data_IF_079355319358
#
_entry.id   IF_079355319358
#
_cell.length_a   1.000
_cell.length_b   1.000
_cell.length_c   1.000
_cell.angle_alpha   90.00
_cell.angle_beta   90.00
_cell.angle_gamma   90.00
#
_symmetry.space_group_name_H-M   'P 1'
#
loop_
_entity.id
_entity.type
_entity.pdbx_description
1 polymer ?
#
# COMPACT_ATOMS: atom_id res chain seq x y z
N UNK A 1 -18.70 -2.04 -12.46
CA UNK A 1 -19.22 -2.63 -11.14
C UNK A 1 -18.29 -1.54 -10.26
N UNK A 2 -19.32 -0.43 -8.93
CA UNK A 2 -18.65 0.06 -8.33
C UNK A 2 -17.65 -0.78 -6.88
N UNK A 3 -16.95 -1.05 -6.87
CA UNK A 3 -16.54 -1.77 -5.58
C UNK A 3 -17.22 -0.72 -3.98
N UNK A 4 -17.24 -1.49 -3.00
CA UNK A 4 -17.81 -1.05 -1.74
C UNK A 4 -17.04 -0.12 -1.31
N UNK A 5 -15.89 0.12 -1.06
CA UNK A 5 -15.30 1.32 -0.68
C UNK A 5 -15.24 2.47 -1.57
N UNK A 6 -15.84 2.15 -2.61
CA UNK A 6 -15.98 3.50 -4.07
C UNK A 6 -17.10 3.99 -3.62
N UNK A 7 -18.46 3.35 -2.99
CA UNK A 7 -19.45 3.83 -2.96
C UNK A 7 -19.71 4.45 -1.88
N UNK A 8 -19.03 3.73 -0.65
CA UNK A 8 -18.41 4.49 0.90
C UNK A 8 -17.90 6.01 0.79
N UNK A 9 -17.27 6.07 -0.32
CA UNK A 9 -16.41 7.17 -0.89
C UNK A 9 -17.60 8.23 -1.02
N UNK A 10 -18.40 8.06 -2.32
CA UNK A 10 -19.37 8.89 -2.90
C UNK A 10 -20.35 9.18 -1.75
N UNK A 11 -20.93 8.06 -0.83
CA UNK A 11 -22.12 8.49 0.11
C UNK A 11 -21.91 8.94 1.39
N UNK A 12 -20.49 8.75 1.93
CA UNK A 12 -20.43 8.69 3.09
C UNK A 12 -18.77 10.02 3.39
N UNK A 13 -17.79 9.64 2.81
CA UNK A 13 -16.60 10.12 3.09
C UNK A 13 -16.57 11.38 2.52
N UNK A 14 -16.66 11.37 1.31
CA UNK A 14 -17.09 12.65 0.39
C UNK A 14 -18.04 14.03 0.78
N UNK A 15 -19.28 13.66 1.62
CA UNK A 15 -19.77 14.66 1.81
C UNK A 15 -19.70 15.07 3.50
N UNK A 16 -18.76 14.03 4.53
CA UNK A 16 -18.13 14.31 5.54
C UNK A 16 -16.75 15.46 5.30
N UNK A 17 -16.22 15.16 4.30
CA UNK A 17 -15.28 16.04 4.09
C UNK A 17 -15.11 17.32 3.52
N UNK A 18 -16.56 17.57 3.04
CA UNK A 18 -17.02 18.72 2.52
C UNK A 18 -17.31 19.75 3.46
N UNK A 19 -18.32 19.18 4.54
CA UNK A 19 -18.79 19.50 5.43
C UNK A 19 -17.63 19.96 6.55
N UNK A 20 -16.75 19.17 6.90
CA UNK A 20 -15.40 19.46 7.76
C UNK A 20 -14.47 20.70 7.30
N UNK A 21 -13.83 20.59 6.16
CA UNK A 21 -13.26 21.63 5.43
C UNK A 21 -13.67 22.48 4.20
N UNK A 22 -15.28 22.72 4.23
CA UNK A 22 -15.89 23.67 3.83
C UNK A 22 -15.78 24.01 2.22
N UNK A 23 -15.59 22.68 1.47
CA UNK A 23 -14.99 22.88 0.05
C UNK A 23 -16.35 23.14 -0.62
N UNK A 24 -15.75 24.63 -1.41
CA UNK A 24 -16.38 25.12 -2.80
C UNK A 24 -17.36 24.35 -3.77
N UNK A 25 -16.23 23.49 -4.40
CA UNK A 25 -16.36 22.61 -5.76
C UNK A 25 -16.33 20.93 -4.71
N UNK A 26 -17.11 19.99 -5.51
CA UNK A 26 -16.86 18.82 -4.70
C UNK A 26 -15.73 18.21 -5.93
N UNK A 27 -15.14 18.58 -6.86
CA UNK A 27 -14.08 18.31 -7.31
C UNK A 27 -12.57 18.39 -6.92
N UNK A 28 -12.55 19.70 -5.51
CA UNK A 28 -11.64 19.81 -4.77
C UNK A 28 -11.56 18.86 -3.57
N UNK A 29 -12.81 17.99 -3.49
CA UNK A 29 -12.53 16.72 -2.53
C UNK A 29 -11.45 15.91 -2.28
N UNK A 30 -10.41 15.52 -1.80
CA UNK A 30 -9.73 14.68 -2.02
C UNK A 30 -10.16 13.54 -1.64
N UNK A 31 -9.31 12.67 -2.87
CA UNK A 31 -9.63 10.82 -3.29
C UNK A 31 -8.03 10.81 -2.99
N UNK A 32 -8.38 9.18 -3.18
CA UNK A 32 -7.08 8.42 -3.48
C UNK A 32 -7.10 7.68 -4.45
N UNK A 33 -5.84 8.65 -5.19
CA UNK A 33 -5.37 8.12 -6.42
C UNK A 33 -4.77 7.12 -6.67
N UNK A 34 -4.10 6.14 -6.20
CA UNK A 34 -3.25 5.03 -6.35
C UNK A 34 -2.62 4.70 -5.11
N UNK A 35 -2.49 2.95 -5.25
CA UNK A 35 -1.77 2.57 -4.02
C UNK A 35 -0.17 1.96 -4.65
N UNK A 36 0.59 2.49 -4.17
CA UNK A 36 2.04 1.84 -4.99
C UNK A 36 2.39 0.93 -3.91
N UNK A 37 2.88 -0.61 -3.59
CA UNK A 37 3.09 -1.71 -2.80
C UNK A 37 4.39 -2.10 -3.86
N UNK A 38 5.38 -2.01 -2.84
CA UNK A 38 7.22 -1.96 -2.98
C UNK A 38 7.32 -3.34 -2.00
N UNK A 39 7.87 -4.19 -2.67
CA UNK A 39 9.04 -5.62 -1.80
C UNK A 39 10.03 -5.37 -2.36
N UNK A 40 10.98 -5.10 -1.28
CA UNK A 40 12.48 -4.74 -1.51
C UNK A 40 13.23 -6.74 -1.23
N UNK A 41 13.79 -7.01 -2.28
CA UNK A 41 14.08 -8.64 -2.22
C UNK A 41 15.78 -8.28 -2.60
N UNK A 42 16.49 -7.97 -1.43
CA UNK A 42 18.05 -7.85 -1.61
C UNK A 42 18.51 -9.36 -1.34
N UNK A 43 18.33 -10.01 -1.10
CA UNK A 43 19.20 -11.34 -1.18
C UNK A 43 18.81 -12.02 -2.64
N UNK A 44 17.67 -11.13 -3.46
CA UNK A 44 18.40 -11.83 -4.95
C UNK A 44 19.33 -10.99 -6.00
N UNK A 45 20.15 -10.88 -5.09
CA UNK A 45 21.52 -10.90 -5.31
C UNK A 45 22.13 -11.30 -5.44
N UNK A 46 21.80 -12.60 -4.56
CA UNK A 46 22.18 -14.25 -4.71
C UNK A 46 21.59 -15.08 -5.25
N UNK A 47 20.37 -15.22 -4.83
CA UNK A 47 19.66 -16.13 -5.84
C UNK A 47 18.42 -14.98 -6.16
N UNK A 48 18.34 -15.01 -7.81
CA UNK A 48 17.59 -14.72 -8.59
C UNK A 48 16.35 -15.47 -8.53
N UNK A 49 16.16 -16.72 -7.98
CA UNK A 49 14.34 -17.36 -7.90
C UNK A 49 13.84 -16.34 -6.67
N UNK A 50 14.43 -15.66 -6.22
CA UNK A 50 13.58 -15.23 -4.64
C UNK A 50 13.21 -14.02 -5.30
N UNK A 51 13.41 -13.79 -6.77
CA UNK A 51 12.17 -12.32 -7.02
C UNK A 51 11.40 -13.42 -7.95
N UNK A 52 11.18 -14.24 -8.69
CA UNK A 52 10.22 -15.14 -9.10
C UNK A 52 9.11 -15.31 -8.01
N UNK A 53 9.65 -15.67 -6.72
CA UNK A 53 8.41 -15.80 -5.35
C UNK A 53 7.43 -14.30 -4.90
N UNK A 54 8.88 -13.58 -4.49
CA UNK A 54 8.39 -12.08 -4.46
C UNK A 54 7.29 -11.51 -5.50
N UNK A 55 7.34 -12.00 -6.98
CA UNK A 55 6.77 -11.85 -7.53
C UNK A 55 5.35 -12.22 -8.06
N UNK A 56 5.10 -13.90 -7.51
CA UNK A 56 4.30 -14.76 -7.43
C UNK A 56 3.13 -14.61 -5.87
N UNK A 57 4.11 -13.51 -4.83
CA UNK A 57 3.19 -13.64 -3.51
C UNK A 57 2.53 -12.14 -3.90
N UNK A 58 3.00 -11.35 -4.60
CA UNK A 58 2.69 -9.81 -4.82
C UNK A 58 1.61 -9.70 -5.60
N UNK A 59 1.26 -10.70 -7.24
CA UNK A 59 0.62 -10.91 -8.12
C UNK A 59 -0.82 -11.15 -7.13
N UNK A 60 -0.62 -12.67 -5.96
CA UNK A 60 -1.38 -13.43 -5.54
C UNK A 60 -2.15 -12.44 -4.36
N UNK A 61 -1.50 -11.58 -3.94
CA UNK A 61 -2.36 -10.25 -3.09
C UNK A 61 -3.09 -9.46 -3.34
N UNK A 62 -2.44 -8.98 -4.91
CA UNK A 62 -3.25 -7.53 -5.87
C UNK A 62 -4.00 -7.91 -7.06
N UNK A 63 -4.10 -9.07 -7.46
CA UNK A 63 -4.45 -9.69 -8.74
C UNK A 63 -3.89 -9.06 -9.64
N UNK A 64 -2.82 -8.38 -9.87
CA UNK A 64 -1.82 -7.74 -10.97
C UNK A 64 -0.45 -7.70 -10.86
N UNK A 65 0.44 -8.81 -12.22
CA UNK A 65 1.74 -8.84 -12.55
C UNK A 65 2.48 -7.56 -11.65
N UNK A 66 3.07 -7.73 -11.12
CA UNK A 66 3.84 -6.55 -10.52
C UNK A 66 5.43 -6.26 -11.46
N UNK A 67 6.15 -5.30 -10.96
CA UNK A 67 6.97 -5.02 -12.25
C UNK A 67 8.68 -5.34 -11.58
N UNK A 68 9.09 -5.80 -11.98
CA UNK A 68 10.86 -6.10 -11.21
C UNK A 68 11.24 -4.74 -11.51
N UNK A 69 11.53 -4.59 -9.81
CA UNK A 69 12.84 -3.28 -9.93
C UNK A 69 14.07 -4.03 -10.16
N UNK A 70 14.97 -2.77 -10.61
CA UNK A 70 16.33 -3.23 -11.08
C UNK A 70 17.57 -1.92 -10.42
N UNK A 71 18.13 -1.99 -10.15
CA UNK A 71 19.37 -1.36 -9.52
C UNK A 71 19.96 -0.71 -10.95
N UNK A 72 19.98 0.77 -10.71
CA UNK A 72 20.30 1.80 -11.52
C UNK A 72 21.55 2.01 -11.37
N UNK A 73 22.33 1.71 -10.63
CA UNK A 73 23.99 2.18 -10.08
C UNK A 73 24.36 0.62 -9.74
N UNK A 74 25.76 0.54 -9.60
CA UNK A 74 26.35 -0.82 -9.30
C UNK A 74 26.89 -0.26 -7.81
N UNK A 75 27.29 -0.99 -6.77
CA UNK A 75 27.60 -0.72 -5.12
C UNK A 75 28.35 -2.31 -5.04
N UNK A 76 29.77 -2.15 -5.09
CA UNK A 76 30.54 -3.03 -4.34
C UNK A 76 30.19 -3.32 -3.49
N UNK A 77 29.93 -2.68 -2.22
CA UNK A 77 29.63 -3.07 -0.96
C UNK A 77 28.79 -4.20 -0.42
N UNK A 78 27.43 -3.88 -1.10
CA UNK A 78 26.33 -4.84 -1.26
C UNK A 78 26.44 -5.77 -3.07
N UNK A 79 27.49 -5.88 -3.31
CA UNK A 79 27.51 -6.80 -4.61
C UNK A 79 26.61 -6.84 -5.85
N UNK A 80 26.60 -5.91 -5.59
CA UNK A 80 25.53 -5.01 -6.59
C UNK A 80 26.07 -4.76 -7.89
N UNK A 81 25.38 -5.21 -9.15
CA UNK A 81 25.90 -4.31 -10.54
C UNK A 81 24.43 -3.98 -10.97
N UNK A 82 24.62 -3.00 -11.87
CA UNK A 82 23.52 -2.43 -12.56
C UNK A 82 23.01 -3.29 -12.93
N UNK A 83 21.70 -2.95 -13.63
CA UNK A 83 20.70 -3.74 -13.72
C UNK A 83 20.35 -5.29 -13.03
N UNK A 84 20.46 -5.40 -12.08
CA UNK A 84 20.27 -7.13 -11.37
C UNK A 84 18.99 -6.52 -10.62
N UNK A 85 17.97 -7.46 -10.56
CA UNK A 85 16.96 -7.55 -9.93
C UNK A 85 17.22 -7.35 -8.32
N UNK A 86 16.09 -6.42 -7.81
CA UNK A 86 16.61 -6.31 -6.44
C UNK A 86 14.95 -6.01 -5.34
N UNK A 87 13.61 -6.04 -6.58
CA UNK A 87 12.68 -6.27 -5.61
C UNK A 87 11.76 -5.95 -6.71
N UNK A 88 10.63 -5.76 -6.27
CA UNK A 88 8.92 -5.95 -7.29
C UNK A 88 8.04 -4.73 -6.92
N UNK A 89 7.41 -4.10 -7.60
CA UNK A 89 6.57 -2.97 -7.17
C UNK A 89 5.21 -2.78 -8.21
N UNK A 90 3.94 -2.67 -7.63
CA UNK A 90 3.29 -2.91 -8.62
C UNK A 90 2.19 -1.87 -8.07
N UNK A 91 1.39 -0.72 -8.92
CA UNK A 91 0.89 0.13 -9.22
C UNK A 91 -0.42 -0.24 -9.10
N UNK A 92 -1.47 -0.08 -8.20
CA UNK A 92 -3.09 -0.60 -8.13
C UNK A 92 -4.23 0.81 -8.09
N UNK A 93 -5.14 1.23 -9.26
CA UNK A 93 -5.65 2.09 -9.45
C UNK A 93 -6.99 2.07 -9.76
N UNK A 94 -8.22 2.36 -9.60
CA UNK A 94 -9.62 2.66 -9.51
C UNK A 94 -10.00 1.45 -8.89
N UNK A 95 -10.84 0.11 -9.10
CA UNK A 95 -11.18 -1.01 -8.42
C UNK A 95 -10.56 -1.63 -8.01
N UNK A 96 -9.14 -1.87 -8.56
CA UNK A 96 -8.57 -2.65 -7.96
C UNK A 96 -7.76 -1.96 -6.50
N UNK A 97 -7.57 -0.93 -6.66
CA UNK A 97 -7.30 0.06 -5.60
C UNK A 97 -8.41 -0.21 -4.21
N UNK A 98 -9.56 0.33 -4.82
CA UNK A 98 -10.37 0.06 -3.66
C UNK A 98 -10.22 -1.29 -2.83
N UNK A 99 -10.55 -2.04 -3.95
CA UNK A 99 -10.57 -3.80 -3.45
C UNK A 99 -9.13 -4.37 -2.21
N UNK A 100 -8.29 -3.88 -2.61
CA UNK A 100 -6.75 -4.11 -1.99
C UNK A 100 -6.98 -3.11 -0.51
N UNK A 101 -7.69 -2.10 -0.76
CA UNK A 101 -7.49 -1.47 0.89
C UNK A 101 -8.62 -1.69 1.68
N UNK A 102 -9.43 -2.51 0.89
CA UNK A 102 -11.31 -3.03 1.87
C UNK A 102 -10.21 -4.31 2.65
N UNK A 103 -9.59 -5.32 1.64
CA UNK A 103 -8.71 -5.96 2.07
C UNK A 103 -7.65 -5.63 3.43
N UNK A 104 -6.74 -4.83 3.13
CA UNK A 104 -5.82 -4.55 4.15
C UNK A 104 -6.30 -4.34 5.06
N UNK A 105 -7.35 -3.13 5.12
CA UNK A 105 -7.91 -2.59 6.31
C UNK A 105 -8.73 -3.91 7.16
N UNK A 106 -9.88 -4.42 6.56
CA UNK A 106 -10.44 -5.30 7.10
C UNK A 106 -9.99 -6.61 7.50
N UNK A 107 -9.04 -7.04 6.91
CA UNK A 107 -8.61 -8.58 6.95
C UNK A 107 -7.25 -8.45 7.57
N UNK A 108 -6.32 -7.85 6.52
CA UNK A 108 -4.69 -7.83 6.82
C UNK A 108 -4.38 -7.45 7.91
N UNK A 109 -4.43 -6.07 8.29
CA UNK A 109 -4.33 -5.45 9.40
C UNK A 109 -4.63 -5.55 10.80
N UNK A 110 -5.88 -6.46 10.26
CA UNK A 110 -6.12 -7.35 11.99
C UNK A 110 -5.59 -8.52 12.51
N UNK A 111 -4.65 -9.07 11.36
CA UNK A 111 -4.16 -10.38 11.20
C UNK A 111 -2.28 -10.12 11.69
N UNK A 112 -1.98 -8.59 11.46
CA UNK A 112 -0.56 -8.49 12.03
C UNK A 112 -0.44 -8.21 13.58
N UNK A 113 0.71 -9.47 13.63
CA UNK A 113 1.21 -9.73 14.94
C UNK A 113 1.64 -8.37 16.18
N UNK A 114 0.61 -8.43 17.35
CA UNK A 114 1.06 -7.16 17.95
C UNK A 114 0.80 -6.20 17.29
N UNK A 115 -0.21 -5.97 16.80
CA UNK A 115 -1.08 -4.64 16.21
C UNK A 115 -1.74 -3.73 16.94
N UNK A 116 -1.04 -2.16 17.23
CA UNK A 116 -1.91 -1.74 17.71
C UNK A 116 -2.48 -0.29 17.17
N UNK A 117 -2.45 -0.13 16.04
CA UNK A 117 -2.81 0.50 15.05
C UNK A 117 -1.65 1.66 14.35
N UNK A 118 -2.06 2.18 13.65
CA UNK A 118 -0.98 2.97 12.03
C UNK A 118 -0.82 4.23 12.94
N UNK A 119 0.32 4.95 12.42
CA UNK A 119 1.12 5.60 12.93
C UNK A 119 0.68 6.63 11.94
N UNK A 120 -0.42 7.84 12.91
CA UNK A 120 -0.45 8.97 12.46
C UNK A 120 0.62 9.77 11.64
N UNK A 121 1.43 9.91 12.12
CA UNK A 121 2.84 10.92 11.31
C UNK A 121 3.38 10.23 10.61
N UNK A 122 2.96 9.56 9.52
CA UNK A 122 3.87 8.42 8.47
C UNK A 122 3.32 9.59 7.13
N UNK A 123 2.81 10.90 7.18
CA UNK A 123 2.56 11.52 6.00
C UNK A 123 3.84 12.08 5.48
N UNK A 124 4.07 12.62 4.24
CA UNK A 124 5.08 13.32 3.56
C UNK A 124 5.05 14.90 3.49
N UNK A 125 3.94 15.27 3.96
CA UNK A 125 3.88 16.13 4.00
C UNK A 125 2.71 17.34 2.80
N UNK A 126 2.47 16.46 1.71
CA UNK A 126 1.47 16.30 0.71
C UNK A 126 0.44 15.75 0.67
N UNK A 127 -0.06 15.21 1.64
CA UNK A 127 -1.05 13.98 1.62
C UNK A 127 -1.09 12.89 1.57
N UNK A 128 0.13 12.11 1.41
CA UNK A 128 0.59 10.78 0.95
C UNK A 128 0.91 10.13 2.05
N UNK A 129 0.13 8.99 2.39
CA UNK A 129 0.60 7.94 3.35
C UNK A 129 1.22 6.91 3.26
N UNK A 130 2.36 6.49 4.04
CA UNK A 130 3.15 5.37 4.06
C UNK A 130 3.11 4.26 5.47
N UNK A 131 2.87 3.32 5.13
CA UNK A 131 3.22 2.26 5.69
C UNK A 131 3.90 0.82 5.55
N UNK A 132 4.43 0.27 6.30
CA UNK A 132 5.95 -1.25 6.15
C UNK A 132 4.50 -2.16 6.97
N UNK A 133 4.59 -3.69 6.55
CA UNK A 133 4.47 -4.56 6.42
C UNK A 133 5.33 -5.83 6.60
N UNK A 134 5.48 -6.54 7.92
CA UNK A 134 6.75 -6.98 7.68
C UNK A 134 6.37 -8.58 7.44
N UNK A 135 5.21 -8.75 7.22
CA UNK A 135 5.35 -10.01 6.88
C UNK A 135 3.84 -10.38 5.70
N UNK A 136 4.27 -10.69 4.77
CA UNK A 136 2.86 -11.01 3.67
C UNK A 136 1.74 -11.76 3.66
N UNK A 137 2.50 -13.05 4.90
CA UNK A 137 1.15 -13.71 5.21
C UNK A 137 0.06 -13.44 5.68
N UNK A 138 -0.18 -12.31 6.08
CA UNK A 138 -1.13 -11.64 6.97
C UNK A 138 -2.55 -11.47 5.79
N UNK A 139 -2.15 -11.20 4.55
CA UNK A 139 -2.91 -11.77 3.47
C UNK A 139 -3.08 -13.06 3.14
N UNK A 140 -4.37 -13.66 3.23
CA UNK A 140 -5.26 -14.32 3.13
C UNK A 140 -5.04 -15.58 1.60
N UNK A 141 -4.66 -14.75 1.13
CA UNK A 141 -4.42 -14.91 -0.65
C UNK A 141 -2.94 -15.68 -0.68
N UNK A 142 -2.20 -15.68 0.46
CA UNK A 142 -0.79 -16.36 0.57
C UNK A 142 -1.12 -17.72 1.52
N UNK A 143 -0.63 -18.41 1.16
CA UNK A 143 -0.82 -19.77 1.49
C UNK A 143 1.04 -20.04 2.30
N UNK A 144 0.96 -20.55 3.21
CA UNK A 144 1.74 -20.20 4.12
C UNK A 144 3.15 -21.49 3.43
N UNK A 145 2.05 -22.82 3.52
CA UNK A 145 3.16 -23.53 3.14
C UNK A 145 3.88 -23.85 1.45
N UNK A 146 3.59 -22.50 0.87
CA UNK A 146 4.08 -22.40 -0.55
C UNK A 146 5.17 -20.99 -0.52
N UNK A 147 5.12 -20.78 0.56
CA UNK A 147 5.84 -19.76 1.55
C UNK A 147 7.49 -19.54 1.43
N UNK A 148 8.51 -19.63 0.46
CA UNK A 148 9.76 -19.55 0.98
C UNK A 148 10.63 -18.90 1.37
N UNK A 149 10.28 -17.60 2.06
CA UNK A 149 10.45 -16.70 2.90
C UNK A 149 9.61 -15.82 3.55
N UNK A 150 9.57 -15.06 4.82
CA UNK A 150 8.82 -14.17 4.84
C UNK A 150 9.28 -12.44 4.71
N UNK A 151 8.50 -11.80 3.90
CA UNK A 151 9.28 -10.97 3.22
C UNK A 151 8.05 -9.67 3.69
N UNK A 152 8.68 -8.44 3.92
CA UNK A 152 7.88 -7.30 4.15
C UNK A 152 7.91 -6.44 2.98
N UNK A 153 6.86 -5.40 3.32
CA UNK A 153 6.49 -4.85 1.83
C UNK A 153 6.24 -3.42 2.57
N UNK A 154 6.39 -2.14 1.61
CA UNK A 154 5.84 -0.76 1.82
C UNK A 154 4.89 -0.84 0.99
N UNK A 155 3.53 -0.03 1.68
CA UNK A 155 2.44 0.18 0.84
C UNK A 155 2.67 1.42 1.20
N UNK A 156 1.96 2.59 -0.01
CA UNK A 156 2.12 3.97 -0.19
C UNK A 156 0.74 4.00 -0.53
N UNK A 157 0.07 4.79 -0.14
CA UNK A 157 -1.30 5.54 -0.49
C UNK A 157 -1.20 6.87 -0.67
N UNK A 158 -1.52 7.03 -1.82
CA UNK A 158 -0.76 8.76 -2.79
C UNK A 158 -2.52 9.14 -3.13
N UNK A 159 -2.89 10.46 -2.20
CA UNK A 159 -3.70 11.03 -2.47
C UNK A 159 -3.97 12.50 -3.36
N UNK A 160 -4.82 12.56 -3.71
CA UNK A 160 -5.01 14.31 -4.50
C UNK A 160 -5.31 15.37 -3.20
N UNK A 161 -4.74 15.08 -2.13
CA UNK A 161 -5.44 15.94 -0.65
C UNK A 161 -4.00 16.91 -1.06
N UNK A 162 -3.98 17.85 -0.22
CA UNK A 162 -2.84 19.31 -0.84
C UNK A 162 -2.19 19.41 0.91
N UNK A 163 -2.88 18.64 1.82
CA UNK A 163 -2.28 18.95 3.14
C UNK A 163 -2.48 17.70 3.97
N UNK A 164 -1.61 16.77 5.22
CA UNK A 164 -1.59 15.97 5.72
C UNK A 164 -2.84 15.55 6.55
N UNK A 165 -3.19 17.09 6.74
CA UNK A 165 -4.47 16.72 7.92
C UNK A 165 -5.79 16.21 7.11
N UNK A 166 -5.84 16.83 6.14
CA UNK A 166 -7.01 16.65 4.83
C UNK A 166 -6.75 15.07 4.49
N UNK A 167 -5.42 14.26 4.05
CA UNK A 167 -5.26 13.04 4.07
C UNK A 167 -5.81 12.51 5.10
N UNK A 168 -5.18 12.54 6.42
CA UNK A 168 -5.65 11.80 7.62
C UNK A 168 -7.10 11.90 7.70
N UNK A 169 -7.71 12.83 7.75
CA UNK A 169 -8.69 12.21 7.38
C UNK A 169 -9.47 11.80 6.75
N UNK A 170 -9.22 11.87 5.53
CA UNK A 170 -9.88 10.81 4.39
C UNK A 170 -9.69 9.60 4.53
N UNK A 171 -8.41 9.27 5.32
CA UNK A 171 -8.20 8.20 5.24
C UNK A 171 -8.96 7.51 6.99
N UNK A 172 -8.94 8.51 7.74
CA UNK A 172 -9.54 7.78 8.73
C UNK A 172 -11.12 7.82 8.30
N UNK A 173 -11.87 8.40 7.65
CA UNK A 173 -13.11 7.92 7.07
C UNK A 173 -13.11 6.83 5.98
N UNK A 174 -11.96 6.26 5.81
CA UNK A 174 -12.31 5.27 5.34
C UNK A 174 -11.52 3.92 6.32
N UNK A 175 -11.82 4.01 7.46
CA UNK A 175 -11.57 3.22 8.85
C UNK A 175 -10.23 2.57 8.69
N UNK A 176 -9.07 3.50 8.37
CA UNK A 176 -7.61 3.13 9.17
C UNK A 176 -7.64 3.41 10.17
N UNK A 177 -6.66 2.28 10.80
CA UNK A 177 -6.95 1.69 12.74
C UNK A 177 -5.84 3.29 12.64
N UNK A 178 -5.77 4.16 12.96
CA UNK A 178 -4.91 5.11 13.46
C UNK A 178 -4.99 5.13 14.83
N UNK A 179 -3.38 5.16 15.44
CA UNK A 179 -3.41 5.54 17.04
C UNK A 179 -4.12 7.21 17.14
N UNK A 180 -4.97 6.85 18.31
CA UNK A 180 -5.16 7.86 19.20
C UNK A 180 -4.45 8.67 19.59
N UNK A 181 -3.83 9.78 19.22
CA UNK A 181 -2.70 10.38 19.70
C UNK A 181 -2.88 10.98 21.39
#
# INVERSE_FOLDING_TARGET
>A
MKTRLEEHYLTAVRPALIEKFGYRNEMQVPKIEKVVINMGVGEAVRDSKKIEHATRDLTAITGQKPIVTRAKNANAAFKLRAGMPIGCKVTLRRERMYEFLDRLVNIALPRVRDFRGLNGKSFDGRGNYAMGIREQIVFPEIDYDQVDEVRGMDIIVVTSARTDDEARELLANFEFPFVKA
#
